data_IF_874391055998
#
_entry.id   IF_874391055998
#
_cell.length_a   1.000
_cell.length_b   1.000
_cell.length_c   1.000
_cell.angle_alpha   90.00
_cell.angle_beta   90.00
_cell.angle_gamma   90.00
#
_symmetry.space_group_name_H-M   'P 1'
#
loop_
_entity.id
_entity.type
_entity.pdbx_description
1 polymer ?
#
# COMPACT_ATOMS: atom_id res chain seq x y z
N UNK A 1 15.73 8.30 -4.52
CA UNK A 1 15.49 6.97 -4.70
C UNK A 1 16.44 6.69 -3.56
N UNK A 2 15.93 5.19 -2.97
CA UNK A 2 16.81 5.34 -1.68
C UNK A 2 16.26 3.58 -1.21
N UNK A 3 17.23 2.81 -0.21
CA UNK A 3 17.13 1.27 0.03
C UNK A 3 15.65 1.22 0.64
N UNK A 4 14.72 0.92 -0.19
CA UNK A 4 13.22 0.53 1.02
C UNK A 4 12.89 -0.90 1.14
N UNK A 5 11.71 -0.71 1.83
CA UNK A 5 10.90 -1.40 2.25
C UNK A 5 9.60 -1.68 2.03
N UNK A 6 8.86 -2.33 1.39
CA UNK A 6 7.73 -1.54 0.93
C UNK A 6 6.31 -1.32 1.75
N UNK A 7 6.52 -2.10 3.38
CA UNK A 7 5.76 -1.37 4.43
C UNK A 7 6.25 -0.02 4.64
N UNK A 8 7.33 0.31 4.68
CA UNK A 8 7.70 1.51 5.38
C UNK A 8 7.27 2.33 3.91
N UNK A 9 7.31 2.29 2.57
CA UNK A 9 7.63 3.19 1.20
C UNK A 9 5.79 3.27 1.47
N UNK A 10 4.92 2.26 1.84
CA UNK A 10 3.84 2.60 1.85
C UNK A 10 2.81 3.40 2.64
N UNK A 11 3.49 3.60 3.93
CA UNK A 11 3.60 4.25 5.31
C UNK A 11 4.03 5.44 4.84
N UNK A 12 5.22 6.05 4.04
CA UNK A 12 6.04 6.91 3.85
C UNK A 12 5.19 7.63 3.19
N UNK A 13 4.27 7.35 1.86
CA UNK A 13 3.10 7.80 1.02
C UNK A 13 2.22 8.64 1.46
N UNK A 14 1.15 7.36 2.54
CA UNK A 14 0.19 7.99 3.05
C UNK A 14 0.47 9.16 4.25
N UNK A 15 1.85 8.95 4.59
CA UNK A 15 1.91 10.05 5.35
C UNK A 15 2.37 11.69 4.59
N UNK A 16 3.13 11.48 3.90
CA UNK A 16 3.06 12.35 2.41
C UNK A 16 1.70 13.06 2.41
N UNK A 17 0.93 12.50 1.76
CA UNK A 17 -0.70 12.85 1.30
C UNK A 17 -1.00 13.65 2.92
N UNK A 18 -1.41 12.80 4.12
CA UNK A 18 -2.03 13.44 5.09
C UNK A 18 -1.13 14.79 5.75
N UNK A 19 -0.04 14.86 5.72
CA UNK A 19 0.84 15.79 6.03
C UNK A 19 0.87 17.35 4.98
N UNK A 20 0.55 16.95 3.49
CA UNK A 20 0.13 18.32 2.63
C UNK A 20 -0.89 18.86 2.40
N UNK A 21 -2.37 17.54 2.38
CA UNK A 21 -3.60 17.78 1.89
C UNK A 21 -4.34 17.99 3.39
N UNK A 22 -4.05 17.59 4.77
CA UNK A 22 -4.52 17.66 5.57
C UNK A 22 -6.34 17.16 5.43
N UNK A 23 -6.53 15.40 4.64
CA UNK A 23 -7.50 15.23 4.37
C UNK A 23 -8.26 14.68 5.58
N UNK A 24 -9.16 14.11 5.13
CA UNK A 24 -10.25 13.38 6.33
C UNK A 24 -10.05 11.74 6.55
N UNK A 25 -9.30 11.33 5.57
CA UNK A 25 -8.28 10.05 5.39
C UNK A 25 -7.45 9.70 4.19
N UNK A 26 -6.54 9.11 4.48
CA UNK A 26 -5.52 8.48 3.17
C UNK A 26 -6.03 7.16 3.30
N UNK A 27 -5.61 6.58 1.89
CA UNK A 27 -5.71 5.25 1.97
C UNK A 27 -4.99 4.66 0.74
N UNK A 28 -3.68 4.25 1.06
CA UNK A 28 -2.71 3.94 -0.04
C UNK A 28 -2.85 2.37 0.26
N UNK A 29 -2.46 1.25 -1.33
CA UNK A 29 -2.08 0.36 -1.36
C UNK A 29 -0.94 0.02 -2.61
N UNK A 30 -0.34 -0.67 -2.81
CA UNK A 30 0.76 -0.88 -3.30
C UNK A 30 0.80 -2.44 -4.03
N UNK A 31 0.84 -2.95 -4.76
CA UNK A 31 1.02 -4.17 -5.17
C UNK A 31 2.06 -4.16 -6.06
N UNK A 32 3.17 -5.31 -5.87
CA UNK A 32 4.62 -4.89 -5.96
C UNK A 32 4.99 -6.63 -6.38
N UNK A 33 6.18 -6.85 -7.47
CA UNK A 33 6.40 -8.18 -7.93
C UNK A 33 8.46 -7.70 -7.18
N UNK A 34 8.71 -8.31 -6.17
CA UNK A 34 10.16 -8.47 -5.70
C UNK A 34 11.28 -9.58 -6.64
N UNK A 35 11.96 -8.94 -7.40
CA UNK A 35 12.65 -9.61 -8.04
C UNK A 35 13.82 -10.88 -7.59
N UNK A 36 14.26 -9.88 -6.08
CA UNK A 36 14.92 -11.38 -4.98
C UNK A 36 14.23 -12.62 -5.09
N UNK A 37 12.69 -12.37 -4.84
CA UNK A 37 11.75 -13.55 -4.82
C UNK A 37 11.79 -14.48 -6.20
N UNK A 38 11.83 -13.87 -7.18
CA UNK A 38 11.19 -14.23 -8.32
C UNK A 38 12.75 -15.05 -9.04
N UNK A 39 13.68 -14.31 -8.47
CA UNK A 39 14.84 -14.16 -10.03
C UNK A 39 15.86 -15.12 -8.76
N UNK A 40 15.97 -15.72 -7.70
CA UNK A 40 16.98 -16.07 -6.98
C UNK A 40 15.97 -16.44 -5.71
N UNK A 41 16.57 -16.95 -5.04
CA UNK A 41 16.23 -18.07 -3.47
C UNK A 41 15.04 -18.89 -3.81
N UNK A 42 14.05 -18.46 -3.23
CA UNK A 42 12.96 -19.08 -3.34
C UNK A 42 11.49 -19.54 -4.86
N UNK A 43 12.37 -18.36 -5.72
CA UNK A 43 12.04 -18.67 -7.34
C UNK A 43 10.65 -18.77 -7.65
N UNK A 44 10.16 -17.76 -7.26
CA UNK A 44 8.50 -18.04 -7.37
C UNK A 44 8.16 -16.73 -7.57
N UNK A 45 7.98 -17.07 -9.40
CA UNK A 45 7.08 -16.82 -10.67
C UNK A 45 6.37 -15.76 -10.29
N UNK A 46 5.38 -15.75 -9.59
CA UNK A 46 4.06 -16.03 -9.61
C UNK A 46 3.64 -15.10 -7.97
N UNK A 47 4.69 -14.66 -7.22
CA UNK A 47 5.12 -13.87 -5.79
C UNK A 47 4.72 -12.62 -6.41
N UNK A 48 3.75 -12.31 -5.98
CA UNK A 48 3.09 -10.88 -5.38
C UNK A 48 3.02 -10.26 -3.65
N UNK A 49 3.81 -9.32 -3.84
CA UNK A 49 3.05 -8.84 -1.85
C UNK A 49 2.20 -7.09 -2.42
N UNK A 50 1.50 -7.57 -1.29
CA UNK A 50 0.48 -6.26 -1.40
C UNK A 50 0.47 -5.74 0.08
N UNK A 51 0.96 -4.14 -0.27
CA UNK A 51 0.89 -3.72 1.15
C UNK A 51 -0.75 -2.39 1.07
N UNK A 52 -0.90 -2.18 2.53
CA UNK A 52 -1.89 -0.97 2.57
C UNK A 52 -1.52 -0.21 3.54
N UNK A 53 -1.87 1.11 4.03
CA UNK A 53 -1.52 1.95 4.76
C UNK A 53 -3.32 2.73 4.66
N UNK A 54 -3.53 2.66 5.97
CA UNK A 54 -4.74 3.27 5.64
C UNK A 54 -4.82 4.71 6.83
N UNK A 55 -5.89 5.91 6.93
CA UNK A 55 -6.01 6.95 7.95
C UNK A 55 -6.90 7.64 8.47
N UNK A 56 -7.12 8.14 9.23
CA UNK A 56 -8.82 8.71 9.30
C UNK A 56 -10.36 7.79 8.92
N UNK A 57 -10.96 8.17 7.85
CA UNK A 57 -12.33 8.34 7.81
C UNK A 57 -11.93 6.66 7.13
N UNK A 58 -10.89 6.19 6.40
CA UNK A 58 -10.47 4.45 6.10
C UNK A 58 -10.22 3.83 7.11
N UNK A 59 -9.68 4.40 8.38
CA UNK A 59 -9.76 3.46 9.36
C UNK A 59 -11.03 3.47 9.98
N UNK A 60 -11.68 4.61 10.54
CA UNK A 60 -13.03 4.99 11.24
C UNK A 60 -14.16 3.98 10.62
N UNK A 61 -14.35 3.99 9.50
CA UNK A 61 -15.60 3.97 8.49
C UNK A 61 -14.99 2.57 7.58
N UNK A 62 -16.07 1.16 8.15
CA UNK A 62 -15.69 0.21 7.10
C UNK A 62 -16.01 0.25 5.99
N UNK A 63 -17.46 1.10 5.88
CA UNK A 63 -17.71 1.09 4.42
C UNK A 63 -17.21 2.17 3.49
N UNK A 64 -16.69 2.52 3.77
CA UNK A 64 -15.50 4.10 3.10
C UNK A 64 -14.67 2.87 2.44
N UNK A 65 -13.72 2.24 3.73
CA UNK A 65 -12.95 0.82 3.26
C UNK A 65 -12.66 0.24 2.37
N UNK A 66 -14.43 -0.48 2.38
CA UNK A 66 -14.46 -1.44 1.71
C UNK A 66 -14.87 -1.29 0.24
N UNK A 67 -15.61 -0.24 -0.10
CA UNK A 67 -15.72 0.86 -1.03
C UNK A 67 -14.45 1.05 -2.11
N UNK A 68 -13.47 1.54 -1.64
CA UNK A 68 -12.21 1.82 -1.69
C UNK A 68 -11.54 0.90 -2.42
N UNK A 69 -11.73 -0.25 -1.44
CA UNK A 69 -11.31 -1.44 -1.55
C UNK A 69 -12.09 -2.59 -3.32
N UNK A 70 -12.44 -2.48 -3.17
CA UNK A 70 -13.67 -2.55 -4.74
C UNK A 70 -13.56 -1.82 -5.50
N UNK A 71 -13.21 -1.04 -5.48
CA UNK A 71 -12.72 -0.22 -6.43
C UNK A 71 -11.64 -0.03 -7.23
N UNK A 72 -10.58 -0.54 -6.27
CA UNK A 72 -9.37 -0.29 -6.69
C UNK A 72 -9.07 -2.30 -7.17
N UNK A 73 -9.75 -2.65 -7.11
CA UNK A 73 -9.15 -4.58 -7.20
C UNK A 73 -9.26 -4.52 -8.66
N UNK A 74 -8.40 -5.16 -9.32
CA UNK A 74 -8.44 -5.47 -11.01
C UNK A 74 -9.43 -6.35 -11.55
#
# INVERSE_FOLDING_TARGET
RRLQVQERLTQQIRDAIQNVLHPKGVGVVIEARHMCMVMRGVEKLNSITTTSAMSGQFISSQSTRNEFLRLIKP
#
